data_IF_960568361200
#
_entry.id   IF_960568361200
#
_cell.length_a   1.000
_cell.length_b   1.000
_cell.length_c   1.000
_cell.angle_alpha   90.00
_cell.angle_beta   90.00
_cell.angle_gamma   90.00
#
_symmetry.space_group_name_H-M   'P 1'
#
loop_
_entity.id
_entity.type
_entity.pdbx_description
1 polymer ?
#
# COMPACT_ATOMS: atom_id res chain seq x y z
N UNK A 1 14.51 -2.10 25.67
CA UNK A 1 13.49 -0.53 25.22
C UNK A 1 12.19 -1.36 24.37
N UNK A 2 10.81 -0.99 24.77
CA UNK A 2 10.03 -1.58 24.12
C UNK A 2 9.64 -0.58 22.78
N UNK A 3 10.12 -0.55 21.75
CA UNK A 3 9.19 0.20 20.54
C UNK A 3 8.14 -0.48 20.76
N UNK A 4 7.06 0.60 21.14
CA UNK A 4 5.91 1.04 20.64
C UNK A 4 5.49 0.80 19.09
N UNK A 5 5.22 0.13 17.95
CA UNK A 5 4.96 0.17 16.95
C UNK A 5 3.71 0.70 16.90
N UNK A 6 3.25 2.11 17.29
CA UNK A 6 2.51 3.25 16.89
C UNK A 6 1.47 2.62 15.23
N UNK A 7 0.76 1.88 15.62
CA UNK A 7 -0.47 1.29 14.75
C UNK A 7 -0.56 2.45 13.85
N UNK A 8 -0.33 2.88 12.61
CA UNK A 8 -0.55 4.22 12.07
C UNK A 8 -1.71 3.15 11.00
N UNK A 9 -3.31 3.79 11.58
CA UNK A 9 -4.21 3.22 10.57
C UNK A 9 -4.34 4.36 9.53
N UNK A 10 -4.05 3.29 8.20
CA UNK A 10 -4.19 4.54 6.88
C UNK A 10 -4.93 2.98 5.77
N UNK A 11 -5.02 3.60 4.82
CA UNK A 11 -5.50 3.56 3.55
C UNK A 11 -4.99 2.76 2.43
N UNK A 12 -4.52 2.00 2.02
CA UNK A 12 -3.67 1.59 1.34
C UNK A 12 -4.01 1.08 -0.35
N UNK A 13 -4.20 1.92 -1.39
CA UNK A 13 -4.75 1.53 -3.13
C UNK A 13 -3.83 1.49 -3.97
N UNK A 14 -3.77 0.05 -4.03
CA UNK A 14 -2.85 -0.51 -5.41
C UNK A 14 -3.90 -0.03 -6.49
N UNK A 15 -3.29 0.86 -7.53
CA UNK A 15 -3.27 0.54 -9.06
C UNK A 15 -2.37 0.10 -10.22
N UNK A 16 -2.96 -0.24 -11.04
CA UNK A 16 -1.99 -1.31 -12.45
C UNK A 16 -1.05 -0.29 -13.36
N UNK A 17 -0.62 -0.13 -14.29
CA UNK A 17 -0.17 0.58 -14.91
C UNK A 17 -1.10 1.35 -15.79
N UNK A 18 -2.20 0.60 -16.16
CA UNK A 18 -3.02 1.60 -17.02
C UNK A 18 -4.23 2.23 -16.02
N UNK A 19 -3.76 2.41 -14.78
CA UNK A 19 -4.50 3.25 -13.96
C UNK A 19 -5.88 2.65 -13.00
N UNK A 20 -5.67 1.12 -13.50
CA UNK A 20 -7.04 0.40 -12.89
C UNK A 20 -6.82 0.05 -11.61
N UNK A 21 -7.49 0.31 -10.42
CA UNK A 21 -7.68 -0.08 -9.15
C UNK A 21 -7.87 -1.35 -8.93
N UNK A 22 -6.86 -2.21 -8.76
CA UNK A 22 -6.50 -3.37 -8.37
C UNK A 22 -6.80 -3.87 -6.76
N UNK A 23 -6.74 -3.05 -5.90
CA UNK A 23 -6.39 -3.69 -4.61
C UNK A 23 -6.55 -2.17 -3.55
N UNK A 24 -7.71 -2.36 -2.75
CA UNK A 24 -7.83 -1.97 -1.57
C UNK A 24 -7.25 -2.46 -0.14
N UNK A 25 -6.49 -1.95 1.13
CA UNK A 25 -6.52 -2.40 2.03
C UNK A 25 -6.18 -1.63 3.30
N UNK A 26 -6.31 -2.11 4.49
CA UNK A 26 -5.96 -1.19 5.24
C UNK A 26 -4.12 -1.76 5.66
N UNK A 27 -3.64 -0.81 6.18
CA UNK A 27 -2.36 -0.23 6.48
C UNK A 27 -2.42 -0.78 7.68
N UNK A 28 -1.96 -2.20 8.14
CA UNK A 28 -1.82 -2.45 9.94
C UNK A 28 -0.38 -2.49 10.11
N UNK A 29 0.40 -1.83 10.91
CA UNK A 29 1.73 -1.86 11.27
C UNK A 29 3.09 -1.79 10.11
N UNK A 30 2.62 -1.18 9.48
CA UNK A 30 3.01 -0.23 8.09
C UNK A 30 3.35 -1.33 7.06
N UNK A 31 2.09 -3.03 7.12
CA UNK A 31 2.16 -3.68 6.35
C UNK A 31 0.83 -3.86 5.85
N UNK A 32 0.22 -4.42 4.17
CA UNK A 32 -0.79 -4.66 3.69
C UNK A 32 -0.73 -5.77 3.69
N UNK A 33 -1.80 -7.11 3.81
CA UNK A 33 -1.94 -8.17 3.36
C UNK A 33 -2.46 -7.93 1.86
N UNK A 34 -1.87 -9.04 1.31
CA UNK A 34 -2.24 -8.97 -0.50
C UNK A 34 -2.90 -10.60 -0.74
N UNK A 35 -4.37 -10.77 -0.78
CA UNK A 35 -4.57 -11.62 -1.00
C UNK A 35 -4.28 -13.09 -2.28
N UNK A 36 -4.01 -12.40 -3.12
CA UNK A 36 -3.39 -13.07 -4.45
C UNK A 36 -1.94 -12.27 -4.51
N UNK A 37 -0.89 -13.61 -4.84
CA UNK A 37 0.51 -12.51 -5.73
C UNK A 37 0.13 -11.59 -7.06
N UNK A 38 0.46 -10.16 -6.74
CA UNK A 38 0.60 -9.60 -7.85
C UNK A 38 1.99 -9.94 -8.95
N UNK A 39 1.24 -10.36 -10.12
CA UNK A 39 1.84 -10.28 -11.16
C UNK A 39 3.38 -9.31 -11.39
N UNK A 40 4.15 -9.81 -12.07
CA UNK A 40 5.56 -9.16 -12.52
C UNK A 40 4.78 -7.76 -13.22
N UNK A 41 5.26 -6.48 -13.09
CA UNK A 41 4.95 -5.18 -13.43
C UNK A 41 5.13 -4.19 -12.71
N UNK A 42 4.66 -2.59 -12.96
CA UNK A 42 4.91 -1.32 -12.58
C UNK A 42 3.39 -1.02 -12.05
N UNK A 43 3.22 -0.54 -11.06
CA UNK A 43 2.56 -0.33 -9.66
C UNK A 43 2.17 0.80 -9.38
N UNK A 44 1.20 1.34 -9.32
CA UNK A 44 1.07 2.93 -8.81
C UNK A 44 0.42 2.66 -7.30
N UNK A 45 1.04 2.79 -5.66
CA UNK A 45 0.68 2.51 -4.75
C UNK A 45 0.29 4.28 -4.12
N UNK A 46 -0.49 4.20 -3.80
CA UNK A 46 -1.42 5.47 -3.05
C UNK A 46 -1.72 4.95 -1.36
N UNK A 47 -0.79 5.57 -0.94
CA UNK A 47 -1.13 5.48 0.73
C UNK A 47 -2.12 6.61 1.33
N UNK A 48 -2.95 6.94 2.38
CA UNK A 48 -3.36 7.75 2.95
C UNK A 48 -3.90 7.32 4.45
N UNK A 49 -2.95 8.66 4.91
CA UNK A 49 -3.17 8.31 6.50
C UNK A 49 -3.83 9.71 6.44
N UNK A 50 -4.19 9.83 8.13
CA UNK A 50 -4.38 10.66 8.40
C UNK A 50 -4.23 12.40 8.16
N UNK A 51 -2.88 12.33 8.01
CA UNK A 51 -1.88 13.85 8.22
C UNK A 51 -1.56 13.69 6.54
N UNK A 52 -1.46 12.88 6.19
CA UNK A 52 -0.57 12.54 4.78
C UNK A 52 -1.42 11.44 3.37
N UNK A 53 -1.28 12.02 1.96
CA UNK A 53 -1.07 11.41 0.90
C UNK A 53 -0.01 11.35 0.29
N UNK A 54 0.51 9.80 0.31
CA UNK A 54 1.57 10.10 -0.61
C UNK A 54 1.10 8.79 -1.66
N UNK A 55 1.90 9.26 -2.53
CA UNK A 55 2.29 7.93 -3.74
C UNK A 55 3.52 7.69 -4.12
N UNK A 56 3.65 6.50 -4.68
CA UNK A 56 5.00 5.64 -4.73
C UNK A 56 4.55 4.68 -5.87
N UNK A 57 5.51 4.81 -6.90
CA UNK A 57 5.57 3.55 -8.10
C UNK A 57 6.39 2.13 -7.45
N UNK A 58 5.60 1.17 -7.86
CA UNK A 58 6.45 -0.16 -6.92
C UNK A 58 6.48 -1.07 -8.85
N UNK A 59 7.89 -1.84 -8.83
CA UNK A 59 8.17 -2.76 -9.99
C UNK A 59 8.23 -3.88 -9.13
N UNK A 60 7.50 -4.98 -9.73
CA UNK A 60 7.57 -6.26 -9.11
C UNK A 60 8.41 -7.11 -10.58
N UNK A 61 9.78 -7.64 -10.16
CA UNK A 61 10.15 -8.01 -11.04
C UNK A 61 10.42 -10.03 -10.84
#
# INVERSE_FOLDING_TARGET
VKTSNTIENGMVIIYDSNGQKIMKSLLIDKSIEIAQPLPIGIYNIQLYTKHHTVSKKLLIK
#
